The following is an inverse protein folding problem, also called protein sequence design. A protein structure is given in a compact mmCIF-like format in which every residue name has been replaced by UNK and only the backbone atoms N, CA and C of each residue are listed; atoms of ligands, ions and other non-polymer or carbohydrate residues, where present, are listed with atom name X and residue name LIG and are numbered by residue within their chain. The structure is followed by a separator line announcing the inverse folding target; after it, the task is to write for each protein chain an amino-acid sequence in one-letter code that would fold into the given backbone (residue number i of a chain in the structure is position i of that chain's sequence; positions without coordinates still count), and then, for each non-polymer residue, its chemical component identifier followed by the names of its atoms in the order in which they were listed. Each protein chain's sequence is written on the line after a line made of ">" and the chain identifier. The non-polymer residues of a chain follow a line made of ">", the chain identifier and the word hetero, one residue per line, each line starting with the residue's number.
data_IF_404700237293
#
_entry.id   IF_404700237293
#
_cell.length_a   1.000
_cell.length_b   1.000
_cell.length_c   1.000
_cell.angle_alpha   90.00
_cell.angle_beta   90.00
_cell.angle_gamma   90.00
#
_symmetry.space_group_name_H-M   'P 1'
#
loop_
_entity.id
_entity.type
_entity.pdbx_description
1 polymer ?
#
# COMPACT_ATOMS: atom_id res chain seq x y z
N UNK A 1 -18.13 -45.46 36.59
CA UNK A 1 -17.64 -46.83 36.25
C UNK A 1 -16.86 -46.17 34.60
N UNK A 2 -15.99 -46.28 34.05
CA UNK A 2 -15.53 -46.75 32.78
C UNK A 2 -15.16 -44.83 32.21
N UNK A 3 -14.16 -44.91 31.73
CA UNK A 3 -13.16 -44.82 31.20
C UNK A 3 -12.85 -45.57 29.55
N UNK A 4 -13.34 -44.55 28.99
CA UNK A 4 -12.54 -44.51 27.47
C UNK A 4 -11.25 -43.76 27.22
N UNK A 5 -10.50 -44.55 26.29
CA UNK A 5 -8.99 -44.41 25.76
C UNK A 5 -8.89 -43.68 24.28
N UNK A 6 -7.77 -43.55 24.46
CA UNK A 6 -7.70 -42.93 22.63
C UNK A 6 -7.18 -43.53 22.12
N UNK A 7 -7.43 -44.07 21.03
CA UNK A 7 -6.77 -44.58 19.62
C UNK A 7 -5.44 -44.09 19.22
N UNK A 8 -4.50 -44.82 18.77
CA UNK A 8 -3.04 -44.05 18.49
C UNK A 8 -3.14 -45.13 17.49
N UNK A 9 -2.55 -45.04 16.17
CA UNK A 9 -2.36 -45.89 15.13
C UNK A 9 -0.43 -45.45 14.27
N UNK A 10 0.33 -46.24 14.23
CA UNK A 10 1.45 -46.34 13.69
C UNK A 10 1.93 -45.76 12.14
N UNK A 11 2.72 -44.96 11.67
CA UNK A 11 3.30 -44.79 10.04
C UNK A 11 3.52 -45.92 9.97
N UNK A 12 4.14 -45.96 8.34
CA UNK A 12 4.18 -47.20 7.45
C UNK A 12 5.52 -46.49 6.57
N UNK A 13 6.53 -47.08 6.58
CA UNK A 13 8.25 -47.01 5.89
C UNK A 13 7.49 -47.23 3.85
N UNK A 14 8.21 -47.23 2.98
CA UNK A 14 10.18 -47.20 3.25
C UNK A 14 10.47 -46.52 1.43
N UNK A 15 11.42 -45.72 1.37
CA UNK A 15 12.01 -46.03 0.39
C UNK A 15 12.63 -45.59 -1.38
N UNK A 16 12.99 -44.97 -1.72
CA UNK A 16 14.40 -45.03 -3.13
C UNK A 16 13.67 -44.69 -4.30
N UNK A 17 14.16 -44.58 -5.56
CA UNK A 17 15.44 -44.88 -6.09
C UNK A 17 16.10 -43.84 -7.00
N UNK A 18 17.13 -44.01 -7.20
CA UNK A 18 18.00 -43.32 -7.83
C UNK A 18 18.85 -43.87 -9.30
N UNK A 19 18.39 -43.15 -10.19
CA UNK A 19 19.49 -43.03 -11.51
C UNK A 19 19.01 -42.50 -13.24
N UNK A 20 19.88 -42.45 -13.65
CA UNK A 20 21.28 -42.41 -13.67
C UNK A 20 21.97 -41.36 -14.81
N UNK A 21 22.96 -41.26 -14.80
CA UNK A 21 24.20 -40.38 -15.95
C UNK A 21 23.92 -41.28 -17.54
N UNK A 22 24.05 -40.60 -18.54
CA UNK A 22 24.99 -40.71 -19.24
C UNK A 22 25.52 -39.77 -20.26
N UNK A 23 26.92 -40.51 -19.89
CA UNK A 23 28.12 -39.25 -21.19
C UNK A 23 28.01 -40.28 -22.69
N UNK A 24 28.72 -40.14 -23.46
CA UNK A 24 29.28 -40.17 -24.57
C UNK A 24 30.23 -39.22 -25.26
N UNK A 25 31.36 -39.69 -25.72
CA UNK A 25 32.44 -38.83 -25.73
C UNK A 25 33.19 -39.39 -27.02
N UNK A 26 34.16 -38.55 -27.78
CA UNK A 26 34.86 -38.73 -28.39
C UNK A 26 35.12 -39.28 -29.80
N UNK A 27 35.81 -39.33 -30.80
CA UNK A 27 37.13 -39.01 -30.92
C UNK A 27 37.27 -38.52 -32.72
N UNK A 28 38.50 -37.93 -33.55
CA UNK A 28 39.75 -38.42 -33.18
C UNK A 28 40.62 -37.33 -34.01
N UNK A 29 41.91 -37.32 -32.90
CA UNK A 29 43.21 -36.38 -34.27
C UNK A 29 43.36 -36.79 -35.33
N UNK A 30 44.51 -35.96 -36.11
CA UNK A 30 45.47 -35.88 -36.46
C UNK A 30 45.60 -35.91 -38.13
N UNK A 31 46.90 -34.96 -38.71
CA UNK A 31 48.03 -34.69 -38.24
C UNK A 31 48.73 -33.56 -39.37
N UNK A 32 49.02 -32.38 -38.68
CA UNK A 32 50.58 -31.53 -39.20
C UNK A 32 50.81 -31.91 -40.53
N UNK A 33 50.89 -31.02 -41.52
CA UNK A 33 52.51 -30.09 -41.63
C UNK A 33 51.97 -28.76 -42.84
N UNK A 34 53.00 -27.72 -42.61
CA UNK A 34 53.32 -26.06 -43.34
C UNK A 34 53.47 -26.51 -44.46
N UNK A 35 52.83 -25.65 -45.67
CA UNK A 35 53.72 -24.82 -46.33
C UNK A 35 52.82 -23.16 -46.20
N UNK A 36 54.08 -22.26 -46.86
CA UNK A 36 53.62 -20.59 -46.43
C UNK A 36 53.00 -20.11 -47.85
N UNK A 37 51.85 -19.47 -48.39
CA UNK A 37 52.04 -18.52 -49.17
C UNK A 37 51.79 -17.20 -48.81
N UNK A 38 53.34 -16.86 -49.79
CA UNK A 38 53.82 -15.13 -50.47
C UNK A 38 52.70 -14.45 -49.87
N UNK A 39 53.34 -12.88 -49.52
CA UNK A 39 52.48 -11.74 -49.43
C UNK A 39 51.36 -11.03 -50.41
N UNK A 40 50.33 -11.08 -50.38
CA UNK A 40 49.67 -10.33 -51.34
C UNK A 40 48.96 -9.08 -50.18
N UNK A 41 49.00 -7.72 -50.63
CA UNK A 41 48.47 -6.62 -50.48
C UNK A 41 47.05 -6.40 -50.67
N UNK A 42 46.27 -7.27 -49.73
CA UNK A 42 44.76 -6.83 -49.73
C UNK A 42 44.35 -5.51 -48.91
N UNK A 43 43.62 -4.71 -50.15
CA UNK A 43 43.23 -3.40 -49.25
C UNK A 43 42.51 -3.48 -48.01
N UNK A 44 43.02 -2.95 -46.90
CA UNK A 44 41.84 -2.65 -46.19
C UNK A 44 40.48 -1.90 -46.24
N UNK A 45 39.29 -2.31 -47.12
CA UNK A 45 37.99 -1.86 -47.10
C UNK A 45 37.91 -1.58 -45.66
N UNK A 46 37.46 -0.35 -45.00
CA UNK A 46 37.24 0.04 -43.33
C UNK A 46 35.79 -0.22 -42.98
N UNK A 47 35.80 -1.42 -42.65
CA UNK A 47 34.28 -1.80 -42.32
C UNK A 47 33.69 -1.06 -41.36
N UNK A 48 32.80 -0.23 -42.03
CA UNK A 48 32.17 0.78 -40.84
C UNK A 48 31.09 0.52 -39.88
N UNK A 49 31.61 0.99 -38.52
CA UNK A 49 31.02 0.22 -37.25
C UNK A 49 29.72 1.01 -37.25
N UNK A 50 28.18 -0.24 -36.87
CA UNK A 50 27.06 -0.02 -36.58
C UNK A 50 27.29 1.49 -35.81
N UNK A 51 26.68 2.83 -36.06
CA UNK A 51 26.29 3.46 -34.66
C UNK A 51 25.23 3.21 -33.87
N UNK A 52 25.37 3.02 -32.54
CA UNK A 52 24.26 2.46 -31.73
C UNK A 52 23.12 3.71 -31.85
N UNK A 53 21.68 2.94 -31.54
CA UNK A 53 20.81 4.14 -31.91
C UNK A 53 20.49 5.03 -30.56
N UNK A 54 20.67 6.31 -30.46
CA UNK A 54 20.38 7.50 -29.71
C UNK A 54 19.41 7.02 -28.83
N UNK A 55 19.21 6.28 -27.80
CA UNK A 55 17.69 6.91 -27.02
C UNK A 55 17.55 8.04 -26.91
N UNK A 56 16.06 8.39 -27.10
CA UNK A 56 15.35 9.61 -26.92
C UNK A 56 15.51 9.96 -25.44
N UNK A 57 16.49 11.06 -25.28
CA UNK A 57 16.71 11.69 -24.02
C UNK A 57 15.19 11.93 -23.13
N UNK A 58 14.42 11.14 -22.63
CA UNK A 58 13.37 11.52 -21.73
C UNK A 58 13.28 12.98 -21.32
N UNK A 59 11.95 13.85 -22.18
CA UNK A 59 11.47 14.58 -21.48
C UNK A 59 11.76 15.14 -19.58
N UNK A 60 12.68 15.53 -19.02
CA UNK A 60 12.94 15.90 -17.82
C UNK A 60 11.50 16.32 -17.32
N UNK A 61 10.58 15.67 -16.77
CA UNK A 61 9.38 16.16 -16.10
C UNK A 61 9.57 17.51 -15.35
N UNK A 62 9.08 19.14 -16.03
CA UNK A 62 9.17 20.11 -15.37
C UNK A 62 9.45 20.14 -13.23
N UNK A 63 10.38 20.36 -13.18
CA UNK A 63 10.36 20.13 -11.26
C UNK A 63 9.09 20.96 -10.73
N UNK A 64 7.87 19.98 -9.99
CA UNK A 64 6.82 20.33 -9.63
C UNK A 64 7.46 21.78 -8.54
N UNK A 65 6.30 22.90 -8.49
CA UNK A 65 6.99 23.98 -7.63
C UNK A 65 7.69 23.45 -6.18
N UNK A 66 8.48 23.96 -5.62
CA UNK A 66 8.63 24.15 -4.16
C UNK A 66 7.98 23.96 -3.48
N UNK A 67 7.20 23.31 -2.33
CA UNK A 67 6.58 23.28 -1.39
C UNK A 67 6.63 24.52 -0.20
N UNK A 68 6.08 24.78 -0.02
CA UNK A 68 6.04 26.19 1.25
C UNK A 68 6.80 25.70 2.40
N UNK A 69 7.78 26.42 3.09
CA UNK A 69 8.03 26.00 4.60
C UNK A 69 7.22 25.55 5.68
N UNK A 70 6.67 24.34 6.09
CA UNK A 70 6.27 23.94 6.87
C UNK A 70 6.13 25.06 8.13
N UNK A 71 5.26 25.05 9.15
CA UNK A 71 5.36 26.33 10.39
C UNK A 71 5.27 24.84 11.83
N UNK A 72 5.95 25.14 12.64
CA UNK A 72 5.70 24.67 14.04
C UNK A 72 4.16 24.68 14.33
N UNK A 73 3.29 23.48 14.54
CA UNK A 73 1.77 24.01 15.06
C UNK A 73 2.33 22.99 16.13
N UNK A 74 1.19 23.30 17.51
CA UNK A 74 0.21 22.69 18.60
C UNK A 74 -0.56 22.38 18.94
N UNK A 75 -1.28 21.40 19.26
CA UNK A 75 -2.69 21.21 19.51
C UNK A 75 -2.88 20.62 20.80
N UNK A 76 -3.39 21.24 21.86
CA UNK A 76 -3.67 20.65 23.21
C UNK A 76 -5.26 20.02 23.21
N UNK A 77 -5.62 19.01 24.07
CA UNK A 77 -6.90 18.35 24.03
C UNK A 77 -7.54 19.27 24.98
N UNK A 78 -9.05 20.06 24.59
CA UNK A 78 -10.08 20.86 25.36
C UNK A 78 -11.21 19.70 24.68
N UNK A 79 -11.97 19.61 25.33
CA UNK A 79 -13.21 19.41 24.79
C UNK A 79 -14.06 20.40 24.42
N UNK A 80 -14.40 21.53 24.60
CA UNK A 80 -14.68 22.70 24.19
C UNK A 80 -14.37 23.07 22.37
N UNK A 81 -13.13 22.23 21.86
CA UNK A 81 -12.75 22.46 20.83
C UNK A 81 -13.14 21.04 19.57
N UNK A 82 -14.11 20.04 20.01
CA UNK A 82 -14.91 19.41 19.38
C UNK A 82 -15.71 19.97 18.91
N UNK A 83 -16.39 20.06 17.54
CA UNK A 83 -17.21 20.77 16.70
C UNK A 83 -18.49 19.91 15.91
N UNK A 84 -19.86 19.90 15.99
CA UNK A 84 -20.28 18.98 15.45
C UNK A 84 -21.08 20.00 14.08
N UNK A 85 -19.90 20.52 13.47
CA UNK A 85 -19.92 21.51 12.13
C UNK A 85 -19.74 20.71 10.68
N UNK A 86 -19.27 19.15 10.91
CA UNK A 86 -18.95 18.60 9.76
C UNK A 86 -20.09 18.26 9.28
N UNK A 87 -19.66 16.71 8.12
CA UNK A 87 -20.60 16.31 7.20
C UNK A 87 -21.51 15.76 7.86
N UNK A 88 -21.08 14.77 8.85
CA UNK A 88 -21.90 13.33 9.35
C UNK A 88 -22.70 13.97 10.94
N UNK A 89 -23.50 13.71 10.86
CA UNK A 89 -24.71 14.27 12.60
C UNK A 89 -24.18 13.59 13.29
N UNK A 90 -23.77 12.40 13.39
CA UNK A 90 -23.23 11.37 14.54
C UNK A 90 -21.67 11.61 15.01
N UNK A 91 -21.39 12.96 13.87
CA UNK A 91 -19.65 12.71 14.62
C UNK A 91 -18.95 14.50 14.69
N UNK A 92 -18.03 14.48 16.64
CA UNK A 92 -17.78 15.98 16.23
C UNK A 92 -16.02 15.92 15.80
N UNK A 93 -15.65 17.06 15.47
CA UNK A 93 -14.47 16.84 14.71
C UNK A 93 -13.19 18.24 15.53
N UNK A 94 -12.22 17.61 15.87
CA UNK A 94 -11.28 18.46 16.23
C UNK A 94 -10.10 18.94 15.86
N UNK A 95 -10.30 19.75 14.75
CA UNK A 95 -8.62 20.44 14.07
C UNK A 95 -7.71 20.19 14.91
N UNK A 96 -6.63 20.13 14.35
CA UNK A 96 -5.54 19.93 15.32
C UNK A 96 -3.94 20.68 14.28
N UNK A 97 -4.98 22.25 13.54
CA UNK A 97 -3.82 23.02 13.05
C UNK A 97 -3.34 22.31 11.61
N UNK A 98 -3.05 21.25 11.63
CA UNK A 98 -2.10 20.94 10.54
C UNK A 98 -2.32 21.25 9.00
N UNK A 99 -3.74 21.69 8.53
CA UNK A 99 -3.51 22.00 7.08
C UNK A 99 -2.80 23.67 7.13
N UNK A 100 -3.36 24.25 8.04
CA UNK A 100 -2.88 25.97 8.28
C UNK A 100 -1.01 25.75 8.04
N UNK A 101 -0.73 24.59 9.25
CA UNK A 101 0.89 24.50 9.83
C UNK A 101 1.20 24.24 8.15
N UNK A 102 1.02 23.35 7.26
CA UNK A 102 1.46 22.61 6.57
C UNK A 102 0.99 23.21 4.92
N UNK A 103 0.72 24.57 4.83
CA UNK A 103 0.05 25.11 3.66
C UNK A 103 -1.07 24.03 2.98
N UNK A 104 -1.78 23.13 3.39
CA UNK A 104 -2.55 22.61 2.72
C UNK A 104 -2.29 20.73 2.32
N UNK A 105 -1.06 20.85 2.70
CA UNK A 105 -0.10 19.27 2.66
C UNK A 105 -1.12 18.38 3.13
N UNK A 106 -1.44 18.79 4.21
CA UNK A 106 -2.06 17.23 5.18
C UNK A 106 -3.57 18.45 5.87
N UNK A 107 -4.32 17.56 6.11
CA UNK A 107 -5.37 17.72 7.81
C UNK A 107 -5.21 16.32 8.50
N UNK A 108 -5.26 17.07 9.65
CA UNK A 108 -5.24 16.24 10.74
C UNK A 108 -6.18 16.39 11.67
N UNK A 109 -7.18 15.50 11.92
CA UNK A 109 -8.22 15.52 13.05
C UNK A 109 -8.67 14.40 14.40
N UNK A 110 -8.85 15.06 15.24
CA UNK A 110 -9.61 13.72 16.27
C UNK A 110 -11.47 14.22 15.82
N UNK A 111 -11.81 12.71 15.12
CA UNK A 111 -13.45 12.52 15.19
C UNK A 111 -13.73 12.07 16.36
N UNK A 112 -14.63 12.61 17.26
CA UNK A 112 -15.67 11.61 18.40
C UNK A 112 -16.65 11.16 17.53
N UNK A 113 -17.41 10.09 17.79
CA UNK A 113 -18.02 9.59 17.57
C UNK A 113 -19.19 9.47 18.33
N UNK A 114 -20.84 10.31 17.95
CA UNK A 114 -21.98 10.60 18.82
C UNK A 114 -22.81 9.77 18.61
N UNK A 115 -23.55 9.52 19.64
CA UNK A 115 -24.87 9.13 19.77
C UNK A 115 -24.61 7.91 19.58
N UNK A 116 -25.60 7.07 19.50
CA UNK A 116 -26.14 5.20 19.38
C UNK A 116 -25.81 5.22 17.75
N UNK A 117 -25.05 3.97 17.52
CA UNK A 117 -24.74 4.08 15.96
C UNK A 117 -26.43 3.51 15.10
N UNK A 118 -27.08 4.58 14.69
CA UNK A 118 -27.76 4.14 13.08
C UNK A 118 -27.23 3.44 12.21
N UNK A 119 -27.69 2.14 11.76
CA UNK A 119 -26.30 1.76 9.87
C UNK A 119 -27.41 2.74 9.14
N UNK A 120 -28.53 2.85 9.32
CA UNK A 120 -29.11 3.98 8.23
C UNK A 120 -28.67 5.55 7.84
N UNK A 121 -28.00 5.98 9.01
CA UNK A 121 -27.73 7.25 8.93
C UNK A 121 -25.97 7.07 8.78
N UNK A 122 -25.39 5.65 9.26
CA UNK A 122 -23.98 5.79 9.43
C UNK A 122 -23.12 4.91 7.88
N UNK A 123 -24.05 3.72 7.92
CA UNK A 123 -23.22 2.82 6.61
C UNK A 123 -23.53 3.22 5.46
N UNK A 124 -23.32 4.86 5.17
CA UNK A 124 -23.35 5.35 4.03
C UNK A 124 -21.86 4.84 3.08
N UNK A 125 -22.20 3.81 1.96
CA UNK A 125 -20.91 3.54 0.80
C UNK A 125 -20.44 4.99 0.39
N UNK A 126 -19.13 5.30 0.48
CA UNK A 126 -18.56 6.27 0.01
C UNK A 126 -17.02 6.00 -0.61
N UNK A 127 -16.16 6.87 -1.06
CA UNK A 127 -14.83 6.82 -1.32
C UNK A 127 -14.46 8.38 -1.12
N UNK A 128 -12.80 8.56 -1.00
CA UNK A 128 -12.27 9.68 -0.69
C UNK A 128 -11.53 10.45 -2.22
N UNK A 129 -11.47 11.27 -2.87
CA UNK A 129 -10.41 11.17 -3.84
C UNK A 129 -8.99 12.12 -3.20
N UNK A 130 -8.24 11.05 -2.76
CA UNK A 130 -7.17 11.39 -1.47
C UNK A 130 -6.06 10.68 -2.56
N UNK A 131 -4.82 11.57 -2.08
CA UNK A 131 -3.42 10.88 -2.41
C UNK A 131 -3.27 9.52 -1.10
N UNK A 132 -3.09 9.95 -0.31
CA UNK A 132 -3.30 9.43 1.42
C UNK A 132 -4.50 9.45 2.32
N UNK A 133 -4.41 8.46 3.29
CA UNK A 133 -5.64 8.56 4.38
C UNK A 133 -4.89 7.48 5.21
N UNK A 134 -4.87 7.72 6.71
CA UNK A 134 -4.59 7.08 7.48
C UNK A 134 -5.67 7.03 8.78
N UNK A 135 -6.12 6.27 9.73
CA UNK A 135 -6.94 6.32 10.55
C UNK A 135 -6.26 5.76 11.75
N UNK A 136 -6.61 6.13 12.98
CA UNK A 136 -5.63 6.07 14.48
C UNK A 136 -6.86 5.17 15.44
N UNK A 137 -6.88 4.42 16.10
CA UNK A 137 -8.31 4.33 17.14
C UNK A 137 -7.84 4.74 18.40
N UNK A 138 -7.80 5.92 19.02
CA UNK A 138 -7.40 6.44 20.15
C UNK A 138 -8.23 5.82 21.26
N UNK A 139 -9.32 5.83 21.47
CA UNK A 139 -10.18 5.00 22.27
C UNK A 139 -11.20 4.51 21.64
N UNK A 140 -11.90 3.50 22.17
CA UNK A 140 -12.88 2.74 22.31
C UNK A 140 -12.63 1.73 21.38
N UNK A 141 -13.59 1.44 20.13
CA UNK A 141 -13.88 0.42 18.68
C UNK A 141 -14.74 1.26 17.65
N UNK A 142 -14.26 0.80 16.98
CA UNK A 142 -15.31 0.84 15.19
C UNK A 142 -15.16 -0.06 14.76
N UNK A 143 -16.00 -0.63 14.02
CA UNK A 143 -16.33 -1.57 13.07
C UNK A 143 -16.70 -0.44 11.41
N UNK A 144 -15.86 -1.01 10.46
CA UNK A 144 -15.96 -0.52 9.42
C UNK A 144 -15.56 -1.92 8.07
N UNK A 145 -16.70 -1.78 6.73
CA UNK A 145 -16.10 -2.20 5.71
C UNK A 145 -15.57 -1.72 5.00
N UNK A 146 -14.47 -2.65 4.29
CA UNK A 146 -13.64 -2.07 3.27
C UNK A 146 -14.24 -3.23 1.84
N UNK A 147 -13.74 -1.77 0.56
CA UNK A 147 -14.03 -2.96 -0.49
C UNK A 147 -12.86 -4.11 -0.74
N UNK A 148 -13.43 -5.19 -0.87
CA UNK A 148 -12.06 -6.01 -1.04
C UNK A 148 -11.03 -6.55 0.09
N UNK A 149 -11.56 -5.66 1.37
CA UNK A 149 -11.15 -6.79 2.65
C UNK A 149 -12.40 -7.09 3.34
N UNK A 150 -13.54 -6.58 3.39
CA UNK A 150 -14.75 -7.17 4.25
C UNK A 150 -15.24 -6.08 5.00
N UNK A 151 -15.43 -6.62 6.05
CA UNK A 151 -15.60 -6.37 7.42
C UNK A 151 -14.65 -6.30 8.58
N UNK A 152 -14.32 -5.16 9.27
CA UNK A 152 -13.17 -4.98 10.55
C UNK A 152 -13.60 -4.67 11.57
N UNK A 153 -13.35 -4.91 12.76
CA UNK A 153 -13.67 -4.13 13.76
C UNK A 153 -12.11 -4.01 14.40
N UNK A 154 -11.92 -2.26 14.39
CA UNK A 154 -10.71 -2.20 15.12
C UNK A 154 -11.00 -1.56 16.33
N UNK A 155 -9.71 -1.74 17.69
CA UNK A 155 -9.90 -1.59 18.86
C UNK A 155 -8.97 -0.47 18.90
N UNK A 156 -8.84 0.14 20.32
CA UNK A 156 -7.68 1.07 20.47
C UNK A 156 -6.57 1.17 20.26
N UNK A 157 -5.54 1.74 19.90
CA UNK A 157 -4.31 1.16 19.25
C UNK A 157 -4.49 0.60 18.02
N UNK A 158 -5.56 0.24 16.97
CA UNK A 158 -5.47 -0.54 15.96
C UNK A 158 -4.82 1.13 14.84
N UNK A 159 -4.72 0.65 14.07
CA UNK A 159 -3.88 1.71 12.64
C UNK A 159 -4.06 0.95 11.79
N UNK A 160 -4.93 1.99 10.36
CA UNK A 160 -5.12 1.21 8.79
C UNK A 160 -4.60 2.08 7.89
N UNK A 161 -4.49 2.41 6.67
CA UNK A 161 -4.45 3.15 5.85
C UNK A 161 -5.90 3.06 5.15
N UNK A 162 -6.24 3.76 4.30
CA UNK A 162 -7.67 3.65 3.35
C UNK A 162 -6.58 4.09 1.91
N UNK A 163 -6.83 2.94 1.12
CA UNK A 163 -6.09 3.52 -0.30
C UNK A 163 -6.61 4.58 -0.89
N UNK A 164 -6.18 5.49 -1.81
CA UNK A 164 -7.01 6.02 -2.93
C UNK A 164 -8.15 5.77 -3.46
N UNK A 165 -9.43 6.20 -3.30
CA UNK A 165 -11.11 5.51 -3.63
C UNK A 165 -11.00 4.46 -2.97
N UNK A 166 -10.28 3.46 -2.02
CA UNK A 166 -11.26 2.48 -1.30
C UNK A 166 -12.61 2.79 -1.13
N UNK A 167 -13.31 1.85 -1.42
CA UNK A 167 -15.03 2.11 -0.97
C UNK A 167 -14.80 1.30 0.11
N UNK A 168 -15.42 2.44 1.16
CA UNK A 168 -15.96 2.11 2.60
C UNK A 168 -17.30 2.38 3.74
N UNK A 169 -17.51 2.66 4.55
CA UNK A 169 -18.30 2.33 5.27
C UNK A 169 -18.09 2.18 7.07
N UNK A 170 -18.85 3.13 7.41
CA UNK A 170 -18.87 2.72 9.37
C UNK A 170 -20.17 1.63 9.41
N UNK A 171 -19.94 0.37 10.23
CA UNK A 171 -21.17 -0.75 9.99
C UNK A 171 -21.75 -0.09 12.09
N UNK A 172 -20.53 0.33 12.75
CA UNK A 172 -20.74 0.34 13.96
C UNK A 172 -20.03 0.67 14.87
N UNK A 173 -19.90 1.44 16.40
CA UNK A 173 -19.15 1.77 16.98
C UNK A 173 -19.67 2.36 18.85
N UNK A 174 -18.19 1.75 19.16
CA UNK A 174 -18.39 1.64 21.24
C UNK A 174 -18.99 3.70 21.54
N UNK A 175 -19.76 3.89 22.48
CA UNK A 175 -20.32 5.03 22.74
C UNK A 175 -19.33 6.16 22.74
N UNK A 176 -17.92 5.97 23.35
CA UNK A 176 -16.65 6.74 23.24
C UNK A 176 -15.67 6.84 22.31
N UNK A 177 -15.64 6.23 21.43
CA UNK A 177 -14.85 6.27 20.45
C UNK A 177 -14.65 7.21 19.81
N UNK A 178 -13.42 7.57 19.72
CA UNK A 178 -12.11 8.88 18.99
C UNK A 178 -11.47 7.72 18.05
N UNK A 179 -10.99 8.97 17.00
CA UNK A 179 -10.05 8.45 15.80
C UNK A 179 -9.34 9.59 15.68
N UNK A 180 -8.14 9.44 15.53
CA UNK A 180 -7.04 10.29 14.55
C UNK A 180 -7.01 9.74 13.56
N UNK A 181 -7.55 11.09 12.26
CA UNK A 181 -7.56 10.77 11.00
C UNK A 181 -6.45 11.66 10.22
N UNK A 182 -5.78 11.06 9.54
CA UNK A 182 -4.57 12.14 8.47
C UNK A 182 -4.79 11.86 7.52
N UNK A 183 -5.29 12.89 6.56
CA UNK A 183 -5.29 12.89 5.02
C UNK A 183 -4.50 14.03 4.14
N UNK A 184 -4.22 13.25 3.00
CA UNK A 184 -3.47 14.48 2.26
C UNK A 184 -3.70 14.06 0.45
N UNK A 185 -4.67 15.18 -0.26
CA UNK A 185 -4.10 16.63 0.21
C UNK A 185 -4.83 17.30 1.68
N UNK A 186 -4.93 18.48 2.06
CA UNK A 186 -5.87 18.69 3.12
C UNK A 186 -7.64 18.96 2.98
N UNK A 187 -7.19 19.71 1.64
CA UNK A 187 -9.04 19.98 0.40
C UNK A 187 -8.59 18.60 -0.19
N UNK A 188 -9.91 17.62 0.19
CA UNK A 188 -10.05 16.60 -0.93
C UNK A 188 -11.67 16.03 -1.04
N UNK A 189 -12.32 16.00 -2.38
CA UNK A 189 -13.37 15.09 -2.65
C UNK A 189 -13.87 14.13 -1.88
N UNK A 190 -15.55 13.92 -1.59
CA UNK A 190 -15.59 12.78 -0.63
C UNK A 190 -17.16 12.80 -1.64
N UNK A 191 -16.69 11.36 -2.47
CA UNK A 191 -17.63 10.69 -3.01
C UNK A 191 -18.62 9.50 -2.13
N UNK A 192 -20.06 10.00 -2.11
CA UNK A 192 -21.22 9.23 -1.43
C UNK A 192 -21.79 8.13 -2.52
N UNK A 193 -21.87 6.86 -2.56
CA UNK A 193 -22.38 6.19 -3.34
C UNK A 193 -23.71 5.97 -3.26
N UNK A 194 -24.87 6.47 -4.33
CA UNK A 194 -26.21 5.68 -3.48
C UNK A 194 -26.30 4.35 -4.11
N UNK A 195 -27.07 3.58 -3.52
CA UNK A 195 -27.12 2.02 -3.27
C UNK A 195 -28.16 2.54 -4.73
#
# INVERSE_FOLDING_TARGET
>A
MAKTKPATTKPAKAKSAKAGKRVKAAARSAVVKKSAPRKQAAAFTARAKPSKPRTPAARRASPRPARPKQRFVVSHHRDEDFRADGLRAYAQYRDLGIAKGTHGLAQAHVIRLIGPCDPKEVSKLHFHGVDFQMVYVLKGWVKAYFEGQGEITMNEGSCWTQPPRIKHFIRDYSDNCELLEVILPAEFETVELTA
#
